data_IF_898443234466
#
_entry.id   IF_898443234466
#
_cell.length_a   1.000
_cell.length_b   1.000
_cell.length_c   1.000
_cell.angle_alpha   90.00
_cell.angle_beta   90.00
_cell.angle_gamma   90.00
#
_symmetry.space_group_name_H-M   'P 1'
#
loop_
_entity.id
_entity.type
_entity.pdbx_description
1 polymer ?
#
# COMPACT_ATOMS: atom_id res chain seq x y z
N UNK A 1 5.51 -1.62 -11.54
CA UNK A 1 5.84 -2.48 -12.88
C UNK A 1 7.37 -2.65 -12.77
N UNK A 2 8.21 -3.88 -13.34
CA UNK A 2 9.48 -3.96 -13.18
C UNK A 2 10.30 -4.04 -14.71
N UNK A 3 10.46 -3.31 -15.51
CA UNK A 3 10.38 -3.72 -16.46
C UNK A 3 12.07 -4.86 -16.66
N UNK A 4 12.91 -4.34 -15.50
CA UNK A 4 14.08 -4.92 -15.20
C UNK A 4 13.86 -6.58 -14.85
N UNK A 5 12.93 -6.77 -14.45
CA UNK A 5 12.89 -8.49 -13.93
C UNK A 5 12.34 -9.45 -15.08
N UNK A 6 12.63 -8.74 -16.77
CA UNK A 6 12.43 -9.48 -18.15
C UNK A 6 13.59 -10.15 -17.99
N UNK A 7 13.41 -10.86 -18.92
CA UNK A 7 15.07 -11.07 -19.98
C UNK A 7 15.02 -10.34 -21.00
N UNK A 8 16.59 -9.93 -20.68
CA UNK A 8 17.12 -9.72 -22.01
C UNK A 8 16.78 -9.45 -23.40
N UNK A 9 16.53 -10.75 -23.86
CA UNK A 9 15.68 -11.51 -24.76
C UNK A 9 14.56 -11.15 -25.30
N UNK A 10 13.20 -10.57 -24.33
CA UNK A 10 12.19 -10.24 -24.28
C UNK A 10 12.47 -8.92 -24.78
N UNK A 11 13.13 -8.17 -23.97
CA UNK A 11 12.97 -6.07 -23.77
C UNK A 11 13.64 -6.03 -25.12
N UNK A 12 14.45 -6.56 -25.97
CA UNK A 12 14.86 -6.65 -27.25
C UNK A 12 13.93 -6.26 -28.38
N UNK A 13 13.30 -6.89 -28.20
CA UNK A 13 11.99 -7.47 -29.49
C UNK A 13 10.71 -6.42 -29.17
N UNK A 14 10.28 -5.93 -27.63
CA UNK A 14 9.54 -5.40 -27.45
C UNK A 14 9.75 -3.66 -27.68
N UNK A 15 8.56 -2.52 -27.81
CA UNK A 15 8.53 -1.50 -27.79
C UNK A 15 8.73 -1.17 -26.17
N UNK A 16 8.96 -0.06 -25.63
CA UNK A 16 9.04 0.61 -24.27
C UNK A 16 7.89 1.29 -24.48
N UNK A 17 6.75 0.90 -23.88
CA UNK A 17 5.39 2.39 -24.22
C UNK A 17 5.34 2.62 -22.52
N UNK A 18 6.13 3.64 -21.87
CA UNK A 18 5.92 4.40 -20.55
C UNK A 18 4.62 5.14 -20.42
N UNK A 19 3.67 4.27 -19.21
CA UNK A 19 2.55 4.94 -18.72
C UNK A 19 3.06 5.85 -17.78
N UNK A 20 3.24 6.90 -17.84
CA UNK A 20 3.33 7.91 -16.45
C UNK A 20 2.30 8.16 -15.99
N UNK A 21 2.62 8.33 -14.47
CA UNK A 21 1.52 8.74 -13.65
C UNK A 21 0.78 9.89 -14.11
N UNK A 22 -0.35 10.43 -13.66
CA UNK A 22 -1.09 11.58 -13.92
C UNK A 22 -0.96 12.18 -12.95
N UNK A 23 -0.59 14.01 -13.06
CA UNK A 23 -0.44 14.95 -12.04
C UNK A 23 -1.64 15.10 -11.22
N UNK A 24 -1.49 15.32 -10.20
CA UNK A 24 -2.70 15.93 -9.41
C UNK A 24 -3.91 16.51 -9.42
N UNK A 25 -3.62 17.29 -10.71
CA UNK A 25 -4.64 17.88 -11.45
C UNK A 25 -5.73 16.89 -12.65
N UNK A 26 -4.84 16.07 -13.13
CA UNK A 26 -5.41 15.26 -14.17
C UNK A 26 -5.74 14.50 -13.50
N UNK A 27 -5.62 13.88 -12.88
CA UNK A 27 -6.02 12.84 -11.70
C UNK A 27 -7.64 13.30 -11.31
N UNK A 28 -7.41 14.43 -10.25
CA UNK A 28 -8.90 14.68 -9.95
C UNK A 28 -9.57 15.12 -11.05
N UNK A 29 -9.21 15.74 -11.99
CA UNK A 29 -10.17 15.80 -13.39
C UNK A 29 -11.05 14.60 -13.82
N UNK A 30 -9.99 13.04 -14.55
CA UNK A 30 -10.28 11.78 -13.76
C UNK A 30 -11.75 11.43 -12.65
N UNK A 31 -11.33 11.95 -11.72
CA UNK A 31 -12.47 11.44 -10.27
C UNK A 31 -13.55 12.25 -10.39
N UNK A 32 -13.42 13.31 -10.94
CA UNK A 32 -14.84 14.34 -10.73
C UNK A 32 -16.05 13.73 -11.66
N UNK A 33 -15.53 12.95 -12.97
CA UNK A 33 -16.33 12.00 -13.66
C UNK A 33 -16.24 10.81 -13.27
N UNK A 34 -16.02 10.19 -12.08
CA UNK A 34 -16.25 8.48 -11.54
C UNK A 34 -17.40 9.30 -10.61
N UNK A 35 -18.09 7.51 -10.82
CA UNK A 35 -18.84 7.40 -9.03
C UNK A 35 -18.00 6.57 -8.18
N UNK A 36 -18.21 7.03 -6.76
CA UNK A 36 -18.60 8.14 -6.41
C UNK A 36 -17.59 9.28 -6.76
N UNK A 37 -18.11 11.00 -6.56
CA UNK A 37 -16.87 11.46 -6.50
C UNK A 37 -15.60 11.45 -5.73
N UNK A 38 -14.83 12.50 -6.19
CA UNK A 38 -14.10 12.62 -4.84
C UNK A 38 -14.39 13.44 -4.15
N UNK A 39 -13.18 13.35 -2.77
CA UNK A 39 -13.82 13.89 -1.56
C UNK A 39 -13.58 15.61 -1.05
N UNK A 40 -14.58 16.12 -0.57
CA UNK A 40 -14.90 17.84 -0.84
C UNK A 40 -13.70 17.92 -0.07
N UNK A 41 -13.52 17.52 1.09
CA UNK A 41 -12.51 17.74 2.01
C UNK A 41 -11.19 18.04 1.34
N UNK A 42 -10.42 19.09 1.59
CA UNK A 42 -8.96 19.30 0.78
C UNK A 42 -8.27 18.35 1.55
N UNK A 43 -7.89 17.88 2.36
CA UNK A 43 -7.08 17.50 3.38
C UNK A 43 -7.26 16.17 2.42
N UNK A 44 -8.57 15.10 3.32
CA UNK A 44 -8.57 14.21 1.83
C UNK A 44 -8.02 14.13 0.70
N UNK A 45 -8.15 15.15 -0.16
CA UNK A 45 -8.22 15.50 -1.50
C UNK A 45 -6.55 15.14 -1.94
N UNK A 46 -6.19 15.61 -0.74
CA UNK A 46 -4.40 16.18 -1.08
C UNK A 46 -4.11 14.40 -0.45
N UNK A 47 -4.52 13.45 0.38
CA UNK A 47 -4.16 12.23 0.60
C UNK A 47 -4.45 11.07 -0.20
N UNK A 48 -5.56 11.49 -1.02
CA UNK A 48 -6.38 10.77 -2.05
C UNK A 48 -5.56 10.44 -3.25
N UNK A 49 -4.64 11.83 -3.55
CA UNK A 49 -3.55 12.39 -5.10
C UNK A 49 -2.57 11.70 -4.60
N UNK A 50 -1.84 11.97 -3.11
CA UNK A 50 -0.28 11.34 -2.69
C UNK A 50 -0.63 9.96 -3.01
N UNK A 51 -1.88 8.99 -2.31
CA UNK A 51 -1.50 7.63 -2.15
C UNK A 51 -2.07 6.78 -3.13
N UNK A 52 -2.90 7.42 -4.72
CA UNK A 52 -3.24 7.46 -5.23
C UNK A 52 -1.77 6.78 -6.79
N UNK A 53 -0.41 7.96 -6.23
CA UNK A 53 0.24 7.89 -6.89
C UNK A 53 -0.22 8.16 -8.57
N UNK A 54 -0.86 8.99 -8.70
CA UNK A 54 -1.31 9.20 -10.32
C UNK A 54 -1.89 8.26 -10.82
N UNK A 55 -2.57 7.16 -10.33
CA UNK A 55 -3.50 6.55 -10.87
C UNK A 55 -4.67 6.22 -10.55
N UNK A 56 -5.46 6.69 -11.53
CA UNK A 56 -7.37 6.64 -11.30
C UNK A 56 -7.71 5.66 -10.89
N UNK A 57 -7.43 3.85 -11.37
CA UNK A 57 -7.86 3.09 -10.73
C UNK A 57 -7.87 3.14 -9.46
N UNK A 58 -6.84 3.55 -8.84
CA UNK A 58 -6.28 3.26 -7.16
C UNK A 58 -7.04 4.36 -6.88
N UNK A 59 -6.98 5.48 -7.37
CA UNK A 59 -7.71 6.65 -6.42
C UNK A 59 -9.22 6.45 -6.50
N UNK A 60 -9.52 5.96 -7.38
CA UNK A 60 -11.33 5.21 -7.22
C UNK A 60 -11.47 4.04 -6.33
N UNK A 61 -10.45 3.28 -6.76
CA UNK A 61 -10.81 1.99 -5.31
C UNK A 61 -10.74 2.27 -3.84
N UNK A 62 -9.70 3.16 -3.64
CA UNK A 62 -9.75 4.14 -1.91
C UNK A 62 -10.86 4.75 -2.14
N UNK A 63 -11.32 5.60 -2.85
CA UNK A 63 -12.73 6.53 -2.71
C UNK A 63 -13.96 5.53 -2.19
N UNK A 64 -13.83 4.23 -3.25
CA UNK A 64 -15.21 3.53 -2.88
C UNK A 64 -15.43 3.01 -1.74
N UNK A 65 -13.97 2.27 -1.51
CA UNK A 65 -13.76 1.12 -0.35
C UNK A 65 -13.34 1.70 1.09
N UNK A 66 -13.77 2.99 1.25
CA UNK A 66 -13.03 3.14 2.26
C UNK A 66 -11.29 2.93 2.91
N UNK A 67 -10.81 3.49 1.32
CA UNK A 67 -9.39 3.28 1.94
C UNK A 67 -8.72 4.22 2.38
N UNK A 68 -8.83 5.31 2.23
CA UNK A 68 -8.25 6.42 2.78
C UNK A 68 -8.42 6.16 4.69
N UNK A 69 -9.28 6.26 5.17
CA UNK A 69 -9.45 5.81 6.33
C UNK A 69 -8.58 4.30 7.18
N UNK A 70 -8.69 2.93 6.03
CA UNK A 70 -7.85 2.20 6.24
C UNK A 70 -6.37 2.64 6.35
N UNK A 71 -5.99 3.46 5.27
CA UNK A 71 -4.50 4.14 5.06
C UNK A 71 -4.30 4.54 6.34
N UNK A 72 -5.14 5.69 6.60
CA UNK A 72 -4.57 6.33 7.78
C UNK A 72 -4.75 5.82 9.45
N UNK A 73 -5.66 4.27 9.64
CA UNK A 73 -5.37 3.90 10.60
C UNK A 73 -4.55 2.61 10.64
N UNK A 74 -3.47 2.49 9.71
CA UNK A 74 -2.74 1.52 9.59
C UNK A 74 -1.45 2.71 9.13
N UNK A 75 -1.34 4.05 9.13
CA UNK A 75 -0.17 4.76 9.45
C UNK A 75 -0.35 5.44 11.05
N UNK A 76 -1.38 5.28 11.54
CA UNK A 76 -1.68 5.62 13.09
C UNK A 76 -0.90 4.43 13.81
N UNK A 77 -1.59 3.53 13.26
CA UNK A 77 -0.85 1.97 14.25
C UNK A 77 0.78 1.62 14.03
N UNK A 78 1.37 2.16 13.23
CA UNK A 78 2.96 1.95 12.31
C UNK A 78 3.60 3.09 13.21
N UNK A 79 3.20 4.26 13.10
CA UNK A 79 3.62 5.80 13.79
C UNK A 79 3.41 5.81 15.08
N UNK A 80 2.77 4.93 15.82
CA UNK A 80 2.14 5.34 17.03
C UNK A 80 3.65 4.68 18.58
N UNK A 81 3.61 5.63 19.26
CA UNK A 81 5.02 5.06 20.45
C UNK A 81 4.79 3.64 21.00
N UNK A 82 3.16 3.46 20.87
CA UNK A 82 3.29 2.29 21.66
C UNK A 82 2.20 1.51 21.21
N UNK A 83 2.30 0.06 21.11
CA UNK A 83 1.73 -0.63 19.97
C UNK A 83 0.29 -0.95 20.94
N UNK A 84 -0.90 -0.55 20.03
CA UNK A 84 -2.05 -0.16 20.13
C UNK A 84 -2.99 -1.99 19.77
N UNK A 85 -2.66 -2.91 20.40
CA UNK A 85 -3.33 -4.18 20.00
C UNK A 85 -4.65 -4.14 19.76
N UNK A 86 -5.45 -3.15 20.36
CA UNK A 86 -6.83 -2.63 20.16
C UNK A 86 -7.20 -2.75 18.90
N UNK A 87 -6.78 -1.08 18.68
CA UNK A 87 -6.72 -1.16 17.12
C UNK A 87 -6.22 -1.68 15.85
N UNK A 88 -5.94 -2.42 16.26
CA UNK A 88 -5.17 -3.80 14.94
C UNK A 88 -6.03 -4.36 15.12
N UNK A 89 -6.19 -5.43 15.88
CA UNK A 89 -7.74 -5.98 16.01
C UNK A 89 -8.69 -5.63 15.38
N UNK A 90 -9.60 -3.90 15.88
CA UNK A 90 -10.17 -3.94 15.26
C UNK A 90 -9.95 -3.63 13.31
N UNK A 91 -8.77 -2.95 13.25
CA UNK A 91 -8.21 -2.77 11.64
C UNK A 91 -8.38 -4.21 10.95
N UNK A 92 -7.97 -5.33 11.27
CA UNK A 92 -7.94 -6.31 10.63
C UNK A 92 -9.27 -7.37 11.07
N UNK A 93 -9.99 -7.03 11.66
CA UNK A 93 -11.56 -7.34 11.37
C UNK A 93 -12.17 -6.30 10.32
N UNK A 94 -12.04 -4.85 10.32
CA UNK A 94 -12.66 -4.51 9.27
C UNK A 94 -11.84 -4.76 7.78
N UNK A 95 -11.08 -5.21 7.51
CA UNK A 95 -10.29 -5.89 6.46
C UNK A 95 -10.28 -7.25 6.03
N UNK A 96 -10.86 -7.93 6.71
CA UNK A 96 -10.95 -9.61 6.43
C UNK A 96 -11.91 -10.20 6.35
N UNK A 97 -13.07 -9.31 6.34
CA UNK A 97 -14.24 -9.89 6.57
C UNK A 97 -14.85 -10.27 4.90
N UNK A 98 -15.91 -11.24 5.05
CA UNK A 98 -15.88 -12.09 4.01
C UNK A 98 -16.20 -11.47 2.54
N UNK A 99 -17.14 -10.42 2.28
CA UNK A 99 -16.88 -9.59 1.04
C UNK A 99 -16.16 -8.32 1.30
N UNK A 100 -14.58 -8.10 2.19
CA UNK A 100 -14.14 -7.10 2.22
C UNK A 100 -12.34 -7.61 1.54
N UNK A 101 -13.08 -7.91 0.40
CA UNK A 101 -11.36 -8.73 -0.75
C UNK A 101 -10.84 -6.95 -1.29
N UNK A 102 -11.41 -5.91 -1.63
CA UNK A 102 -10.88 -4.54 -2.02
C UNK A 102 -10.08 -3.99 -1.08
N UNK A 103 -10.81 -3.99 0.40
CA UNK A 103 -9.88 -3.59 1.58
C UNK A 103 -9.06 -4.38 1.90
N UNK A 104 -9.03 -5.66 1.89
CA UNK A 104 -7.76 -6.24 2.30
C UNK A 104 -6.72 -6.06 1.21
N UNK A 105 -7.13 -5.88 -0.34
CA UNK A 105 -6.14 -5.38 -1.37
C UNK A 105 -5.67 -4.35 -0.55
N UNK A 106 -6.23 -3.20 -0.29
CA UNK A 106 -5.59 -1.72 -0.10
C UNK A 106 -5.02 -1.65 0.91
N UNK A 107 -5.27 -2.19 2.37
CA UNK A 107 -4.28 -2.95 3.60
C UNK A 107 -3.27 -3.34 3.24
N UNK A 108 -3.33 -4.42 2.65
CA UNK A 108 -1.83 -5.03 1.84
C UNK A 108 -0.90 -4.15 1.34
N UNK A 109 -1.42 -3.93 -0.01
CA UNK A 109 -0.85 -2.38 -0.86
C UNK A 109 -0.53 -1.13 0.22
N UNK A 110 -0.53 -0.94 1.19
CA UNK A 110 -0.49 0.10 2.40
C UNK A 110 0.80 -0.18 3.47
N UNK A 111 0.64 -1.65 3.13
CA UNK A 111 1.57 -1.79 4.37
C UNK A 111 2.70 -2.08 3.18
N UNK A 112 2.67 -2.65 1.98
CA UNK A 112 3.70 -2.64 1.23
C UNK A 112 4.55 -1.12 0.58
N UNK A 113 3.67 -0.41 0.81
CA UNK A 113 4.14 1.32 0.75
C UNK A 113 4.99 1.55 1.46
N UNK A 114 4.27 1.51 2.50
CA UNK A 114 4.76 1.76 4.12
C UNK A 114 6.40 1.17 3.71
N UNK A 115 6.34 0.19 3.44
CA UNK A 115 7.96 -0.38 3.62
C UNK A 115 8.78 0.21 2.65
N UNK A 116 8.16 0.17 1.47
CA UNK A 116 9.05 1.07 0.18
C UNK A 116 9.52 2.26 0.51
N UNK A 117 8.31 2.85 1.29
CA UNK A 117 8.84 4.24 1.10
C UNK A 117 9.75 4.54 2.14
N UNK A 118 10.15 3.53 3.22
CA UNK A 118 11.08 4.00 4.58
C UNK A 118 12.11 3.05 4.20
N UNK A 119 12.39 2.40 3.66
CA UNK A 119 13.41 1.76 2.76
C UNK A 119 13.85 2.80 1.77
N UNK A 120 13.14 3.65 1.08
CA UNK A 120 13.82 4.52 0.02
C UNK A 120 14.56 5.62 0.89
N UNK A 121 13.78 6.22 1.64
CA UNK A 121 14.47 7.11 2.62
C UNK A 121 15.15 6.45 3.28
N UNK A 122 15.27 5.65 3.90
CA UNK A 122 16.87 5.02 4.75
C UNK A 122 18.08 5.44 3.50
N UNK A 123 18.02 4.32 2.43
CA UNK A 123 18.45 4.38 1.03
C UNK A 123 19.21 6.05 1.07
N UNK A 124 18.34 6.68 0.44
CA UNK A 124 19.07 8.14 -0.09
C UNK A 124 19.26 8.92 1.78
N UNK A 125 19.15 8.63 2.67
CA UNK A 125 19.88 8.77 3.93
C UNK A 125 21.41 8.44 4.08
N UNK A 126 21.30 7.19 3.13
CA UNK A 126 22.69 6.48 3.15
C UNK A 126 22.83 5.58 4.52
N UNK A 127 21.78 5.40 5.18
CA UNK A 127 21.71 4.28 6.03
C UNK A 127 21.45 2.99 5.20
N UNK A 128 22.49 2.12 4.24
CA UNK A 128 21.97 1.26 3.97
C UNK A 128 21.82 -0.31 4.76
N UNK A 129 22.15 -0.42 6.15
CA UNK A 129 21.81 -0.93 6.94
C UNK A 129 19.89 -1.27 7.11
N UNK A 130 19.36 -0.29 7.42
CA UNK A 130 18.28 0.02 7.74
C UNK A 130 17.44 -0.29 6.31
N UNK A 131 17.98 0.34 4.97
CA UNK A 131 17.28 0.29 4.34
C UNK A 131 17.29 -0.91 3.61
N UNK A 132 18.23 -2.16 3.90
CA UNK A 132 18.04 -3.07 3.66
C UNK A 132 17.68 -4.20 4.76
N UNK A 133 16.84 -3.83 5.66
CA UNK A 133 16.30 -4.60 6.71
C UNK A 133 14.67 -4.38 5.81
N UNK A 134 14.32 -2.97 5.84
CA UNK A 134 13.05 -2.88 5.31
C UNK A 134 12.77 -3.39 4.26
N UNK A 135 13.58 -2.93 2.87
CA UNK A 135 14.07 -4.08 1.96
C UNK A 135 13.45 -5.49 2.08
N UNK A 136 14.06 -6.08 2.73
CA UNK A 136 13.84 -8.04 3.22
C UNK A 136 12.64 -7.87 3.84
N UNK A 137 11.98 -7.21 4.25
CA UNK A 137 10.77 -7.29 5.25
C UNK A 137 9.51 -6.95 4.39
N UNK A 138 9.92 -5.97 3.03
CA UNK A 138 9.10 -6.17 1.84
C UNK A 138 8.92 -7.11 1.09
N UNK A 139 10.05 -7.88 0.88
CA UNK A 139 9.88 -9.36 0.35
C UNK A 139 8.80 -10.14 0.79
N UNK A 140 9.51 -10.39 1.91
CA UNK A 140 8.52 -11.38 3.19
C UNK A 140 7.03 -11.03 2.99
N UNK A 141 6.93 -10.09 3.38
CA UNK A 141 5.51 -9.50 3.43
C UNK A 141 4.59 -9.73 1.95
N UNK A 142 5.26 -9.43 0.73
CA UNK A 142 4.60 -9.93 -0.76
C UNK A 142 4.56 -10.91 -0.53
N UNK A 143 5.65 -11.92 -0.24
CA UNK A 143 5.23 -13.59 0.01
C UNK A 143 4.51 -14.47 0.91
N UNK A 144 4.41 -13.21 2.05
CA UNK A 144 3.09 -13.86 3.02
C UNK A 144 1.87 -13.56 2.30
N UNK A 145 1.67 -12.35 1.54
CA UNK A 145 0.59 -12.00 0.53
C UNK A 145 0.16 -12.99 -0.35
N UNK A 146 0.71 -13.18 -0.89
CA UNK A 146 0.58 -14.17 -2.03
C UNK A 146 0.48 -16.06 -1.48
N UNK A 147 0.93 -16.51 -0.56
CA UNK A 147 0.69 -17.14 0.58
C UNK A 147 -0.52 -17.66 0.96
N UNK A 148 -0.89 -16.03 1.76
CA UNK A 148 -2.30 -16.27 2.20
C UNK A 148 -3.51 -16.25 0.96
N UNK A 149 -3.32 -15.73 -0.52
CA UNK A 149 -4.01 -15.76 -1.59
C UNK A 149 -4.17 -16.94 -2.26
N UNK A 150 -2.95 -18.09 -2.10
CA UNK A 150 -2.56 -18.87 -2.87
C UNK A 150 -3.27 -20.33 -1.82
N UNK A 151 -3.08 -19.96 -0.75
CA UNK A 151 -3.41 -20.86 0.39
C UNK A 151 -4.84 -20.91 0.93
N UNK A 152 -5.59 -20.00 0.67
CA UNK A 152 -6.44 -19.27 1.09
C UNK A 152 -6.37 -19.28 2.72
N UNK A 153 -5.59 -18.49 3.47
CA UNK A 153 -5.19 -18.31 4.53
C UNK A 153 -6.49 -17.53 5.40
N UNK A 154 -6.12 -17.62 6.68
CA UNK A 154 -7.26 -16.88 7.68
C UNK A 154 -6.54 -15.34 7.33
N UNK A 155 -7.21 -14.21 6.61
CA UNK A 155 -6.81 -13.07 6.69
C UNK A 155 -6.85 -12.24 7.75
N UNK A 156 -7.86 -12.76 8.78
CA UNK A 156 -7.62 -11.65 10.15
C UNK A 156 -6.39 -11.72 10.70
N UNK A 157 -5.55 -12.99 10.78
CA UNK A 157 -4.57 -13.86 10.88
C UNK A 157 -3.30 -13.00 10.27
N UNK A 158 -3.11 -12.96 8.88
CA UNK A 158 -2.25 -12.12 8.30
C UNK A 158 -2.34 -10.73 8.31
N UNK A 159 -3.57 -10.07 8.59
CA UNK A 159 -3.37 -8.63 8.85
C UNK A 159 -2.81 -8.39 10.36
N UNK A 160 -3.05 -9.09 11.32
CA UNK A 160 -2.65 -8.91 12.06
C UNK A 160 -1.03 -9.08 12.56
N UNK A 161 -0.52 -10.38 11.78
CA UNK A 161 1.05 -10.92 11.95
C UNK A 161 1.57 -9.59 10.73
N UNK A 162 0.95 -9.13 9.45
CA UNK A 162 1.22 -7.96 8.78
C UNK A 162 1.90 -6.72 9.54
N UNK A 163 0.85 -5.88 10.37
CA UNK A 163 0.77 -4.81 11.31
C UNK A 163 1.91 -5.34 12.55
N UNK A 164 1.85 -6.29 12.54
CA UNK A 164 3.14 -6.45 14.07
C UNK A 164 4.43 -6.67 13.20
N UNK A 165 4.82 -6.94 11.59
CA UNK A 165 5.73 -7.29 10.85
C UNK A 165 6.11 -5.84 10.74
N UNK A 166 5.34 -4.72 10.16
CA UNK A 166 5.49 -3.37 9.99
C UNK A 166 5.96 -2.62 11.39
N UNK A 167 5.69 -2.99 12.28
CA UNK A 167 5.69 -1.96 13.86
C UNK A 167 7.47 -2.28 14.03
N UNK A 168 7.86 -3.97 13.98
CA UNK A 168 8.90 -4.57 14.05
C UNK A 168 10.02 -3.79 13.33
N UNK A 169 9.75 -3.70 12.37
CA UNK A 169 10.84 -3.11 11.00
C UNK A 169 10.86 -1.64 11.54
N UNK A 170 9.54 -0.76 11.61
CA UNK A 170 9.66 0.55 12.00
C UNK A 170 10.14 0.81 12.95
N UNK A 171 10.83 0.12 14.12
CA UNK A 171 10.78 0.73 15.05
C UNK A 171 12.87 0.00 15.57
N UNK A 172 12.94 -0.60 14.26
CA UNK A 172 14.39 -0.89 14.47
C UNK A 172 15.29 0.25 14.23
#
# INVERSE_FOLDING_TARGET
HAPGSLLPTIRSRCQVVRLTPLDGDELMAVLETAEPPPPDDPVARAALVERAGGSARNAILLTQYGGLEIASTLDALVTGRKSDVGGAFRLAEAVAGRDQAIQFDIFNRRALDLLSDAASQAALAGDLARAKTLSDTWHEALDAISETDTYNLDKKQHALTMIDRLNSAMRM
#
